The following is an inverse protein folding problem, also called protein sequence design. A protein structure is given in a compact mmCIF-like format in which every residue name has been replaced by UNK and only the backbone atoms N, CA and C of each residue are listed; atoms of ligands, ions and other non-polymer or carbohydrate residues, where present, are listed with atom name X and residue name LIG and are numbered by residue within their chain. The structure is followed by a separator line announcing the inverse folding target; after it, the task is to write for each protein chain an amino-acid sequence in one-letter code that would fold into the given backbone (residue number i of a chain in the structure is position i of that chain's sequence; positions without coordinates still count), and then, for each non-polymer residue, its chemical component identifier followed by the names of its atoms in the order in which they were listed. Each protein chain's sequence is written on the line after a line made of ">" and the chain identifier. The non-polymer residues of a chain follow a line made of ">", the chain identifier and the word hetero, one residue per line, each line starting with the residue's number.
data_IF_250594689195
#
_entry.id   IF_250594689195
#
_cell.length_a   1.000
_cell.length_b   1.000
_cell.length_c   1.000
_cell.angle_alpha   90.00
_cell.angle_beta   90.00
_cell.angle_gamma   90.00
#
_symmetry.space_group_name_H-M   'P 1'
#
loop_
_entity.id
_entity.type
_entity.pdbx_description
1 polymer ?
#
# COMPACT_ATOMS: atom_id res chain seq x y z
N UNK A 1 -0.05 39.11 5.25
CA UNK A 1 0.30 38.40 4.38
C UNK A 1 -0.85 37.32 4.02
N UNK A 2 -0.60 37.07 2.95
CA UNK A 2 -1.89 35.95 2.63
C UNK A 2 -1.48 34.11 3.04
N UNK A 3 -2.15 34.05 3.83
CA UNK A 3 -1.26 32.63 4.80
C UNK A 3 -1.55 31.82 4.24
N UNK A 4 -2.65 31.21 2.86
CA UNK A 4 -2.55 30.45 2.06
C UNK A 4 -1.99 30.18 1.37
N UNK A 5 -0.82 31.46 0.81
CA UNK A 5 0.16 31.43 0.04
C UNK A 5 1.17 31.32 0.43
N UNK A 6 1.67 31.67 2.07
CA UNK A 6 2.90 31.29 2.69
C UNK A 6 2.32 29.84 3.32
N UNK A 7 1.35 28.98 3.36
CA UNK A 7 1.27 27.29 3.86
C UNK A 7 1.31 26.97 2.26
N UNK A 8 1.12 27.34 0.98
CA UNK A 8 1.85 26.84 -0.04
C UNK A 8 3.45 26.25 -0.14
N UNK A 9 3.98 28.05 -0.03
CA UNK A 9 5.55 28.20 0.02
C UNK A 9 6.12 26.78 1.65
N UNK A 10 5.68 26.89 2.60
CA UNK A 10 5.92 25.85 3.79
C UNK A 10 5.74 24.32 2.58
N UNK A 11 4.77 24.26 2.26
CA UNK A 11 4.85 22.91 1.43
C UNK A 11 6.13 22.33 0.65
N UNK A 12 6.04 23.03 -0.39
CA UNK A 12 7.07 23.15 -1.36
C UNK A 12 8.57 23.11 -0.63
N UNK A 13 8.85 24.18 0.81
CA UNK A 13 9.83 23.70 1.30
C UNK A 13 10.00 22.66 2.07
N UNK A 14 8.68 22.23 2.45
CA UNK A 14 8.75 20.63 2.92
C UNK A 14 9.43 19.81 1.72
N UNK A 15 8.73 19.71 0.67
CA UNK A 15 9.27 18.68 -0.31
C UNK A 15 10.45 18.75 -0.40
N UNK A 16 10.98 19.28 -0.87
CA UNK A 16 12.88 20.27 -1.09
C UNK A 16 13.44 19.72 0.04
N UNK A 17 13.41 19.58 1.09
CA UNK A 17 13.87 18.98 2.60
C UNK A 17 13.37 17.81 3.00
N UNK A 18 12.55 17.15 2.15
CA UNK A 18 12.45 15.89 2.85
C UNK A 18 11.50 15.77 3.73
N UNK A 19 10.63 16.20 4.41
CA UNK A 19 10.31 16.50 4.97
C UNK A 19 9.16 15.25 5.48
N UNK A 20 8.49 14.72 6.17
CA UNK A 20 7.69 13.90 6.47
C UNK A 20 6.11 14.11 6.39
N UNK A 21 6.26 15.47 7.15
CA UNK A 21 4.76 15.91 8.19
C UNK A 21 4.66 17.16 8.17
N UNK A 22 3.83 18.28 7.51
CA UNK A 22 3.88 19.57 8.01
C UNK A 22 2.61 19.90 8.91
N UNK A 23 2.54 20.84 9.76
CA UNK A 23 1.96 20.65 10.98
C UNK A 23 1.35 22.33 11.35
N UNK A 24 -0.09 22.22 10.61
CA UNK A 24 -0.15 23.39 10.80
C UNK A 24 -1.45 23.52 11.92
N UNK A 25 -1.17 24.31 13.49
CA UNK A 25 -2.45 24.60 14.38
C UNK A 25 -1.65 26.10 14.87
N UNK A 26 -2.97 26.96 15.30
CA UNK A 26 -3.16 28.05 15.79
C UNK A 26 -2.00 28.00 16.82
N UNK A 27 -1.42 29.19 17.23
CA UNK A 27 -0.72 29.63 18.46
C UNK A 27 1.29 29.38 18.40
N UNK A 28 0.99 29.10 17.51
CA UNK A 28 2.53 28.48 16.67
C UNK A 28 2.58 28.96 15.68
N UNK A 29 4.16 28.97 14.93
CA UNK A 29 4.38 29.06 13.65
C UNK A 29 4.38 27.51 13.10
N UNK A 30 4.28 27.51 11.43
CA UNK A 30 4.15 25.88 10.87
C UNK A 30 5.55 25.17 11.64
N UNK A 31 4.96 23.72 11.48
CA UNK A 31 5.94 22.84 11.58
C UNK A 31 6.49 21.91 10.76
N UNK A 32 7.90 21.35 10.78
CA UNK A 32 7.79 19.94 9.72
C UNK A 32 8.49 18.87 10.44
N UNK A 33 7.83 17.77 10.20
CA UNK A 33 9.09 16.45 10.55
C UNK A 33 10.49 16.04 10.19
N UNK A 34 11.15 16.74 10.61
CA UNK A 34 12.51 16.61 9.28
C UNK A 34 13.34 15.10 10.27
N UNK A 35 13.64 14.20 9.70
CA UNK A 35 14.22 13.34 10.39
C UNK A 35 13.90 13.02 11.85
N UNK A 36 12.60 12.73 11.74
CA UNK A 36 11.50 12.24 13.13
C UNK A 36 11.40 13.31 13.88
N UNK A 37 12.37 14.13 13.95
CA UNK A 37 12.46 15.71 15.11
C UNK A 37 11.17 16.48 13.83
N UNK A 38 9.99 16.98 14.92
CA UNK A 38 9.53 18.57 14.70
C UNK A 38 10.16 19.80 15.23
N UNK A 39 10.02 19.99 13.88
CA UNK A 39 10.96 21.36 14.22
C UNK A 39 10.14 22.81 13.90
N UNK A 40 10.25 23.92 14.15
CA UNK A 40 9.58 24.91 13.99
C UNK A 40 10.23 25.55 12.03
N UNK A 41 9.34 26.11 11.29
CA UNK A 41 9.49 26.89 10.32
C UNK A 41 9.87 28.26 10.33
N UNK A 42 11.54 28.76 10.33
CA UNK A 42 11.70 29.29 10.32
C UNK A 42 11.18 31.02 9.05
N UNK A 43 10.79 31.97 9.85
CA UNK A 43 10.50 33.12 8.68
C UNK A 43 9.19 32.64 9.06
N UNK A 44 8.20 32.19 9.82
CA UNK A 44 6.60 32.22 9.13
C UNK A 44 6.33 32.33 10.71
N UNK A 45 5.55 33.27 10.61
CA UNK A 45 4.58 33.73 11.57
C UNK A 45 3.49 33.31 12.76
N UNK A 46 3.50 33.24 13.98
CA UNK A 46 2.22 32.33 14.87
C UNK A 46 1.18 32.19 14.01
N UNK A 47 0.12 31.18 13.80
CA UNK A 47 -0.64 31.29 13.47
C UNK A 47 -1.93 31.67 14.38
N UNK A 48 -2.91 32.22 13.71
CA UNK A 48 -3.66 32.78 14.64
C UNK A 48 -5.07 31.58 13.90
N UNK A 49 -6.42 31.55 14.65
CA UNK A 49 -7.40 30.52 14.57
C UNK A 49 -8.28 30.91 13.38
N UNK A 50 -8.02 32.56 12.86
CA UNK A 50 -8.89 32.29 11.59
C UNK A 50 -7.74 31.73 10.00
N UNK A 51 -6.33 32.51 10.72
CA UNK A 51 -5.34 31.45 9.50
C UNK A 51 -5.58 29.93 9.27
N UNK A 52 -5.66 29.44 10.06
CA UNK A 52 -5.60 27.74 10.37
C UNK A 52 -7.09 27.30 9.44
N UNK A 53 -8.13 28.18 9.93
CA UNK A 53 -9.74 28.21 9.18
C UNK A 53 -9.37 28.46 7.39
N UNK A 54 -8.77 29.49 6.70
CA UNK A 54 -8.58 30.25 6.11
C UNK A 54 -7.67 28.74 5.29
N UNK A 55 -6.56 28.11 6.09
CA UNK A 55 -5.56 26.95 5.43
C UNK A 55 -6.41 25.93 5.06
N UNK A 56 -7.45 25.72 5.85
CA UNK A 56 -8.45 24.56 6.13
C UNK A 56 -9.42 24.74 4.75
N UNK A 57 -10.03 25.84 4.45
CA UNK A 57 -10.91 25.91 3.80
C UNK A 57 -10.15 26.01 2.00
N UNK A 58 -8.95 26.12 1.84
CA UNK A 58 -8.29 26.01 0.91
C UNK A 58 -8.28 24.44 0.63
N UNK A 59 -7.67 23.71 1.77
CA UNK A 59 -7.32 22.08 1.54
C UNK A 59 -8.55 21.57 1.23
N UNK A 60 -9.83 22.06 1.83
CA UNK A 60 -11.20 21.53 1.47
C UNK A 60 -11.94 22.02 -0.33
N UNK A 61 -11.30 23.20 -0.51
CA UNK A 61 -11.80 22.95 -1.99
C UNK A 61 -11.12 22.51 -2.88
N UNK A 62 -9.74 22.38 -2.66
CA UNK A 62 -8.62 21.72 -3.23
C UNK A 62 -9.13 19.96 -3.52
N UNK A 63 -9.01 19.78 -2.83
CA UNK A 63 -10.05 18.54 -2.25
C UNK A 63 -11.13 17.97 -2.60
N UNK A 64 -12.37 19.22 -3.29
CA UNK A 64 -13.31 18.69 -3.93
C UNK A 64 -14.40 18.55 -2.46
N UNK A 65 -14.05 18.60 -1.09
CA UNK A 65 -14.94 18.07 0.27
C UNK A 65 -16.03 19.65 -0.16
N UNK A 66 -15.53 20.61 -0.51
CA UNK A 66 -16.52 21.40 -0.23
C UNK A 66 -15.96 22.53 -1.96
N UNK A 67 -17.51 23.30 -1.86
CA UNK A 67 -17.52 24.54 -3.23
C UNK A 67 -17.23 25.64 -2.29
N UNK A 68 -17.19 26.75 -3.08
CA UNK A 68 -16.77 28.28 -2.97
C UNK A 68 -18.06 28.80 -1.61
N UNK A 69 -19.58 28.26 -1.91
CA UNK A 69 -20.89 27.92 -1.36
C UNK A 69 -20.92 28.10 -0.06
N UNK A 70 -20.23 26.57 0.14
CA UNK A 70 -20.62 25.78 1.49
C UNK A 70 -19.30 25.45 2.09
N UNK A 71 -17.85 26.01 1.67
CA UNK A 71 -16.46 25.98 2.62
C UNK A 71 -16.94 26.49 3.86
N UNK A 72 -16.94 27.97 4.11
CA UNK A 72 -17.20 28.46 5.20
C UNK A 72 -17.97 27.75 6.30
N UNK A 73 -19.29 27.19 5.64
CA UNK A 73 -20.18 26.32 6.31
C UNK A 73 -19.65 25.21 7.14
N UNK A 74 -18.41 24.18 6.36
CA UNK A 74 -18.03 23.42 6.35
C UNK A 74 -16.58 23.08 7.66
N UNK A 75 -16.22 24.34 7.23
CA UNK A 75 -15.11 25.12 8.17
C UNK A 75 -15.38 24.72 9.57
N UNK A 76 -16.54 25.76 9.54
CA UNK A 76 -17.36 25.65 11.47
C UNK A 76 -17.83 24.30 11.83
N UNK A 77 -18.35 23.44 10.76
CA UNK A 77 -19.15 22.21 11.47
C UNK A 77 -17.58 21.67 11.47
N UNK A 78 -16.98 21.73 11.22
CA UNK A 78 -15.57 20.41 11.32
C UNK A 78 -15.21 19.61 12.75
N UNK A 79 -15.00 18.87 12.24
CA UNK A 79 -14.60 17.82 13.94
C UNK A 79 -13.40 17.15 13.41
N UNK A 80 -13.21 16.02 11.87
CA UNK A 80 -12.11 15.76 11.86
C UNK A 80 -12.53 15.52 10.63
N UNK A 81 -11.53 15.51 9.60
CA UNK A 81 -11.74 14.83 8.14
C UNK A 81 -10.26 14.56 7.82
N UNK A 82 -10.49 13.50 7.13
CA UNK A 82 -9.19 12.36 6.36
C UNK A 82 -9.37 12.66 4.73
N UNK A 83 -8.74 13.68 4.00
CA UNK A 83 -8.81 14.15 2.63
C UNK A 83 -7.07 14.03 1.81
N UNK A 84 -7.10 14.74 0.83
CA UNK A 84 -5.87 14.68 0.15
C UNK A 84 -5.79 16.30 -0.80
N UNK A 85 -4.35 16.94 -0.43
CA UNK A 85 -4.31 18.03 -1.14
C UNK A 85 -3.15 17.75 -2.19
N UNK A 86 -3.46 18.25 -3.21
CA UNK A 86 -2.59 18.47 -4.37
C UNK A 86 -2.29 19.63 -4.67
N UNK A 87 -0.93 19.70 -5.03
CA UNK A 87 -0.34 21.29 -5.51
C UNK A 87 0.19 20.77 -6.75
N UNK A 88 -0.33 21.30 -7.40
CA UNK A 88 0.40 20.91 -9.00
C UNK A 88 1.80 21.49 -9.43
N UNK A 89 2.03 20.31 -9.98
CA UNK A 89 3.89 20.72 -10.38
C UNK A 89 4.68 20.00 -9.39
N UNK A 90 4.08 20.27 -7.72
CA UNK A 90 5.38 19.93 -7.04
C UNK A 90 4.88 19.29 -6.03
N UNK A 91 3.60 18.39 -5.74
CA UNK A 91 3.64 17.07 -4.81
C UNK A 91 2.07 16.83 -3.97
N UNK A 92 1.69 15.81 -3.52
CA UNK A 92 0.46 15.79 -2.87
C UNK A 92 0.65 15.08 -1.49
N UNK A 93 -0.10 15.81 -1.05
CA UNK A 93 0.02 15.34 0.92
C UNK A 93 -1.56 14.33 1.00
N UNK A 94 -1.70 13.58 1.48
CA UNK A 94 -2.33 12.87 2.53
C UNK A 94 -2.69 13.99 3.88
N UNK A 95 -4.16 14.17 4.32
CA UNK A 95 -4.29 15.19 4.88
C UNK A 95 -5.76 14.72 6.05
N UNK A 96 -5.20 15.38 7.34
CA UNK A 96 -5.95 14.90 8.73
C UNK A 96 -6.24 16.41 9.16
N UNK A 97 -7.41 17.17 9.05
CA UNK A 97 -8.10 18.41 9.20
C UNK A 97 -9.07 18.15 11.03
N UNK A 98 -8.30 18.57 11.96
CA UNK A 98 -8.86 18.30 13.25
C UNK A 98 -9.76 19.62 13.84
N UNK A 99 -10.72 19.42 14.65
CA UNK A 99 -11.00 20.80 15.06
C UNK A 99 -10.14 20.64 17.29
N UNK A 100 -9.72 21.65 17.54
CA UNK A 100 -8.70 21.73 18.56
C UNK A 100 -9.15 22.99 19.13
N UNK A 101 -9.94 23.33 20.58
CA UNK A 101 -9.92 24.37 21.25
C UNK A 101 -10.25 25.89 20.33
N UNK A 102 -11.45 25.01 20.10
CA UNK A 102 -12.09 26.51 18.75
C UNK A 102 -11.23 26.81 17.57
N UNK A 103 -10.57 26.37 16.97
CA UNK A 103 -9.47 26.31 16.08
C UNK A 103 -8.80 25.14 15.29
N UNK A 104 -8.81 25.19 14.28
CA UNK A 104 -8.86 23.99 12.93
C UNK A 104 -6.96 23.90 13.26
N UNK A 105 -7.03 22.35 13.55
CA UNK A 105 -5.27 21.76 12.70
C UNK A 105 -5.21 20.64 11.59
N UNK A 106 -4.42 21.18 11.17
CA UNK A 106 -3.91 20.04 10.45
C UNK A 106 -2.55 19.05 10.13
N UNK A 107 -2.66 18.13 10.02
CA UNK A 107 -1.56 17.43 9.65
C UNK A 107 -1.04 16.88 8.65
N UNK A 108 -0.30 17.07 7.48
CA UNK A 108 0.16 17.01 6.10
C UNK A 108 0.92 15.95 6.00
N UNK A 109 0.55 14.72 6.07
CA UNK A 109 2.04 13.91 4.98
C UNK A 109 2.39 13.82 3.82
N UNK A 110 3.46 14.13 3.61
CA UNK A 110 4.30 13.99 2.09
C UNK A 110 3.80 12.91 1.47
N UNK A 111 3.59 12.56 0.08
CA UNK A 111 3.22 11.33 -0.27
C UNK A 111 4.68 11.58 -1.50
N UNK A 112 5.70 10.68 -1.63
CA UNK A 112 6.90 10.44 -2.17
C UNK A 112 6.52 10.73 -3.55
N UNK A 113 7.32 10.99 -4.27
CA UNK A 113 7.05 10.99 -5.50
C UNK A 113 8.20 10.46 -6.18
N UNK A 114 8.59 9.74 -5.33
CA UNK A 114 9.90 8.62 -5.82
C UNK A 114 9.41 7.48 -6.00
N UNK A 115 8.95 6.64 -6.71
CA UNK A 115 8.93 5.41 -6.56
C UNK A 115 10.11 4.49 -6.33
N UNK A 116 9.34 3.66 -5.52
CA UNK A 116 10.14 2.49 -5.13
C UNK A 116 10.63 1.64 -6.63
N UNK A 117 11.40 0.51 -6.30
CA UNK A 117 11.57 -0.40 -6.95
C UNK A 117 12.60 -1.78 -6.14
N UNK A 118 11.93 -3.18 -6.98
CA UNK A 118 11.91 -4.10 -6.43
C UNK A 118 13.42 -4.42 -5.79
N UNK A 119 14.22 -4.11 -6.47
CA UNK A 119 15.82 -4.26 -5.61
C UNK A 119 16.42 -3.55 -5.19
N UNK A 120 15.79 -2.18 -4.85
CA UNK A 120 16.27 -1.26 -3.96
C UNK A 120 15.33 -1.46 -2.42
N UNK A 121 13.91 -1.78 -2.73
CA UNK A 121 13.67 -2.63 -1.39
C UNK A 121 14.32 -3.81 -0.92
N UNK A 122 14.62 -4.32 -1.52
CA UNK A 122 15.71 -5.79 -1.22
C UNK A 122 14.26 -6.84 -1.33
N UNK A 123 13.69 -6.85 -2.20
CA UNK A 123 12.43 -7.64 -2.30
C UNK A 123 12.84 -8.65 -3.58
N UNK A 124 12.47 -10.55 -3.12
CA UNK A 124 12.95 -11.33 -3.82
C UNK A 124 12.55 -10.89 -5.97
N UNK A 125 13.39 -11.70 -6.63
CA UNK A 125 13.50 -11.33 -7.67
C UNK A 125 12.00 -12.12 -8.80
N UNK A 126 11.74 -12.74 -8.19
CA UNK A 126 10.19 -13.21 -8.61
C UNK A 126 9.55 -12.67 -8.61
N UNK A 127 9.58 -11.64 -7.24
CA UNK A 127 8.15 -10.35 -8.00
C UNK A 127 8.06 -9.75 -9.44
N UNK A 128 9.27 -10.01 -10.03
CA UNK A 128 9.23 -9.29 -11.39
C UNK A 128 8.44 -10.42 -12.32
N UNK A 129 8.52 -11.18 -12.34
CA UNK A 129 8.00 -12.06 -12.89
C UNK A 129 6.47 -12.48 -12.63
N UNK A 130 6.68 -12.31 -11.19
CA UNK A 130 4.78 -12.08 -10.79
C UNK A 130 3.88 -10.69 -11.52
N UNK A 131 5.14 -9.49 -11.66
CA UNK A 131 4.33 -8.43 -12.11
C UNK A 131 4.30 -8.29 -13.65
N UNK A 132 5.04 -9.56 -14.45
CA UNK A 132 5.05 -9.53 -16.00
C UNK A 132 4.22 -10.70 -16.49
N UNK A 133 3.15 -11.01 -15.34
CA UNK A 133 1.49 -12.11 -15.58
C UNK A 133 1.21 -11.37 -16.44
N UNK A 134 0.50 -12.11 -17.25
CA UNK A 134 -0.28 -11.39 -18.10
C UNK A 134 -1.88 -11.14 -17.64
N UNK A 135 -2.92 -12.22 -16.95
CA UNK A 135 -3.30 -11.71 -16.19
C UNK A 135 -3.83 -12.92 -15.25
N UNK A 136 -4.58 -12.61 -14.05
CA UNK A 136 -4.88 -13.28 -12.53
C UNK A 136 -5.13 -11.91 -11.92
N UNK A 137 -5.15 -13.04 -10.46
CA UNK A 137 -4.54 -12.50 -9.28
C UNK A 137 -3.68 -12.73 -8.58
N UNK A 138 -2.73 -11.46 -7.84
CA UNK A 138 -1.86 -10.94 -7.11
C UNK A 138 -2.33 -10.61 -6.04
N UNK A 139 -1.97 -10.93 -5.14
CA UNK A 139 -2.14 -10.37 -3.46
C UNK A 139 -0.89 -10.01 -2.83
N UNK A 140 -0.74 -9.02 -2.17
CA UNK A 140 0.40 -8.79 -1.19
C UNK A 140 -0.39 -8.65 0.20
N UNK A 141 0.43 -9.17 0.76
CA UNK A 141 -0.55 -9.15 2.27
C UNK A 141 0.13 -9.32 3.29
N UNK A 142 -0.39 -9.12 4.76
CA UNK A 142 0.62 -8.55 6.28
C UNK A 142 -0.02 -7.85 6.72
N UNK A 143 0.28 -7.53 8.37
CA UNK A 143 -0.04 -6.38 9.27
C UNK A 143 -0.02 -4.86 8.51
N UNK A 144 -1.01 -4.31 8.73
CA UNK A 144 -0.48 -2.52 8.82
C UNK A 144 1.04 -2.03 9.34
N UNK A 145 1.39 -1.29 7.80
CA UNK A 145 2.83 -0.70 8.05
C UNK A 145 3.95 -1.93 7.85
N UNK A 146 3.15 -3.38 7.28
CA UNK A 146 4.65 -4.19 6.82
C UNK A 146 5.38 -3.58 5.60
N UNK A 147 4.68 -2.98 4.46
CA UNK A 147 5.20 -2.37 3.55
C UNK A 147 4.38 -2.34 2.27
N UNK A 148 3.09 -3.16 2.45
CA UNK A 148 2.37 -3.70 1.24
C UNK A 148 2.52 -2.56 -0.03
N UNK A 149 2.29 -1.16 0.37
CA UNK A 149 1.87 -0.47 -0.43
C UNK A 149 3.67 0.17 -1.47
N UNK A 150 4.42 -0.12 -0.44
CA UNK A 150 5.36 -0.02 -1.26
C UNK A 150 6.18 -0.97 -1.80
N UNK A 151 5.22 -2.51 -1.49
CA UNK A 151 5.44 -3.59 -2.37
C UNK A 151 5.03 -3.48 -4.25
N UNK A 152 3.54 -3.27 -3.60
CA UNK A 152 2.97 -2.89 -5.08
C UNK A 152 3.35 -1.72 -6.02
N UNK A 153 3.78 -0.63 -5.23
CA UNK A 153 4.34 0.28 -5.84
C UNK A 153 5.65 0.32 -6.77
N UNK A 154 6.32 -0.90 -6.07
CA UNK A 154 7.46 -1.28 -6.79
C UNK A 154 7.63 -1.89 -8.31
N UNK A 155 6.48 -3.24 -7.60
CA UNK A 155 5.92 -4.05 -8.95
C UNK A 155 5.26 -3.04 -10.40
N UNK A 156 4.29 -2.29 -9.50
CA UNK A 156 3.24 -0.90 -10.82
C UNK A 156 4.60 -0.08 -11.42
N UNK A 157 5.67 0.39 -10.84
CA UNK A 157 6.75 0.75 -11.38
C UNK A 157 7.49 0.30 -12.14
N UNK A 158 7.57 -1.12 -12.03
CA UNK A 158 8.52 -1.90 -12.92
C UNK A 158 7.96 -2.22 -14.45
N UNK A 159 6.72 -2.70 -13.74
CA UNK A 159 5.12 -2.51 -15.35
C UNK A 159 5.70 -1.17 -15.98
N UNK A 160 5.32 -0.09 -15.45
CA UNK A 160 4.88 0.95 -15.93
C UNK A 160 6.30 1.14 -16.59
N UNK A 161 7.45 1.08 -16.64
CA UNK A 161 8.76 1.14 -16.74
C UNK A 161 9.10 0.14 -18.52
N UNK A 162 8.17 -0.71 -18.37
CA UNK A 162 8.46 -2.42 -19.47
C UNK A 162 7.53 -2.32 -20.46
N UNK A 163 6.23 -2.34 -19.56
CA UNK A 163 4.96 -3.00 -20.51
C UNK A 163 4.39 -1.32 -21.10
N UNK A 164 3.56 -1.65 -22.44
CA UNK A 164 3.07 -0.69 -22.87
C UNK A 164 1.06 -0.91 -22.91
N UNK A 165 0.52 -0.66 -21.32
CA UNK A 165 -0.31 -1.07 -21.14
C UNK A 165 -1.15 0.06 -20.08
N UNK A 166 -2.34 -0.53 -20.26
CA UNK A 166 -3.15 0.58 -19.70
C UNK A 166 -3.39 0.37 -17.74
N UNK A 167 -3.06 0.53 -17.27
CA UNK A 167 -3.27 0.38 -15.25
C UNK A 167 -3.94 1.18 -14.60
N UNK A 168 -5.01 1.24 -13.79
CA UNK A 168 -5.85 1.80 -13.02
C UNK A 168 -5.94 1.05 -11.80
N UNK A 169 -5.47 2.34 -11.11
CA UNK A 169 -5.62 1.99 -9.01
C UNK A 169 -6.13 2.40 -8.91
N UNK A 170 -7.09 2.15 -7.53
CA UNK A 170 -8.22 2.30 -6.49
C UNK A 170 -7.71 2.29 -5.16
N UNK A 171 -7.56 3.66 -4.49
CA UNK A 171 -6.73 3.59 -3.50
C UNK A 171 -7.46 4.22 -2.20
N UNK A 172 -7.40 3.86 -0.88
CA UNK A 172 -7.63 4.70 0.21
C UNK A 172 -6.90 5.11 1.19
N UNK A 173 -5.93 6.41 1.38
CA UNK A 173 -5.61 7.20 0.19
C UNK A 173 -4.52 6.72 -0.67
N UNK A 174 -4.38 7.58 -1.72
CA UNK A 174 -2.80 7.40 -2.86
C UNK A 174 -1.81 7.51 -2.05
N UNK A 175 -1.12 6.35 -2.31
CA UNK A 175 0.35 6.41 -1.67
C UNK A 175 1.83 6.89 -2.06
N UNK A 176 1.40 6.55 -3.28
CA UNK A 176 2.13 6.87 -4.29
C UNK A 176 1.91 7.61 -5.94
N UNK A 177 2.43 8.56 -6.15
CA UNK A 177 2.53 8.97 -7.53
C UNK A 177 3.12 8.87 -8.85
N UNK A 178 1.95 8.16 -9.96
CA UNK A 178 2.76 7.47 -11.05
C UNK A 178 2.99 8.75 -11.72
N UNK A 179 3.91 8.83 -12.59
CA UNK A 179 3.61 9.33 -14.18
C UNK A 179 3.89 8.40 -14.97
N UNK A 180 3.19 8.89 -16.31
CA UNK A 180 2.69 7.92 -17.60
C UNK A 180 4.35 7.37 -18.20
N UNK A 181 5.02 6.38 -18.53
CA UNK A 181 5.99 5.85 -19.11
C UNK A 181 5.74 5.44 -20.10
N UNK A 182 6.03 4.12 -20.27
CA UNK A 182 5.25 3.23 -21.08
C UNK A 182 3.92 2.78 -20.84
N UNK A 183 3.61 2.47 -19.65
CA UNK A 183 2.19 2.48 -19.35
C UNK A 183 1.56 4.00 -19.11
N UNK A 184 0.21 4.11 -19.30
CA UNK A 184 -1.04 5.10 -19.04
C UNK A 184 -1.64 4.80 -17.70
N UNK A 185 -1.01 5.39 -16.50
CA UNK A 185 -1.53 5.46 -15.21
C UNK A 185 -2.35 6.09 -14.74
N UNK A 186 -3.95 5.21 -14.60
CA UNK A 186 -5.18 6.55 -13.78
C UNK A 186 -5.00 5.58 -12.77
N UNK A 187 -4.76 6.84 -11.32
CA UNK A 187 -5.30 6.93 -10.35
C UNK A 187 -6.08 7.43 -9.81
N UNK A 188 -7.49 6.12 -8.77
CA UNK A 188 -8.27 6.73 -8.08
C UNK A 188 -8.19 6.98 -7.05
N UNK A 189 -8.91 7.99 -6.19
CA UNK A 189 -9.05 7.90 -4.64
C UNK A 189 -10.39 7.96 -4.65
N UNK A 190 -10.35 7.18 -3.61
CA UNK A 190 -11.74 6.95 -2.14
C UNK A 190 -11.99 8.28 -1.81
N UNK A 191 -13.64 8.65 -1.97
CA UNK A 191 -13.80 9.94 -1.05
C UNK A 191 -13.72 11.10 -2.22
N UNK A 192 -12.58 11.24 -3.17
CA UNK A 192 -12.38 12.66 -4.03
C UNK A 192 -12.97 11.84 -5.74
N UNK A 193 -12.36 10.45 -5.78
CA UNK A 193 -12.68 10.43 -7.17
C UNK A 193 -14.08 9.04 -7.66
N UNK A 194 -13.59 8.33 -6.44
CA UNK A 194 -15.15 7.28 -6.29
C UNK A 194 -15.74 7.27 -5.03
N UNK A 195 -16.83 6.76 -4.65
CA UNK A 195 -17.43 6.44 -3.38
C UNK A 195 -17.40 5.04 -2.63
N UNK A 196 -16.80 3.84 -3.47
CA UNK A 196 -16.70 2.91 -3.01
C UNK A 196 -15.45 1.93 -4.22
N UNK A 197 -14.82 1.22 -3.74
CA UNK A 197 -13.92 0.10 -4.30
C UNK A 197 -14.89 -0.61 -5.24
N UNK A 198 -15.90 -1.02 -4.88
CA UNK A 198 -17.08 -1.94 -5.92
C UNK A 198 -17.51 -1.39 -6.80
N UNK A 199 -18.08 0.16 -6.99
CA UNK A 199 -17.97 0.81 -7.96
C UNK A 199 -16.60 1.46 -8.74
N UNK A 200 -16.26 1.93 -8.20
CA UNK A 200 -14.79 1.91 -9.07
C UNK A 200 -14.10 0.87 -9.97
N UNK A 201 -13.95 -0.24 -9.13
CA UNK A 201 -13.92 -1.80 -10.14
C UNK A 201 -15.04 -2.05 -11.24
N UNK A 202 -16.01 -1.41 -10.63
CA UNK A 202 -16.91 -2.11 -11.95
C UNK A 202 -16.68 -0.99 -12.87
N UNK A 203 -16.51 0.20 -12.65
CA UNK A 203 -16.56 0.85 -13.44
C UNK A 203 -14.77 1.16 -14.48
N UNK A 204 -14.13 0.51 -13.66
CA UNK A 204 -12.57 0.28 -14.20
C UNK A 204 -12.35 -0.74 -15.57
N UNK A 205 -13.49 -1.65 -15.28
CA UNK A 205 -13.94 -2.70 -16.97
C UNK A 205 -14.41 -2.05 -17.44
N UNK A 206 -14.92 -1.27 -17.63
CA UNK A 206 -15.20 -0.50 -18.99
C UNK A 206 -14.38 0.69 -19.42
N UNK A 207 -13.21 0.60 -18.58
CA UNK A 207 -12.17 2.04 -18.90
C UNK A 207 -11.05 1.20 -19.67
N UNK A 208 -10.77 0.31 -20.48
CA UNK A 208 -10.04 -0.50 -21.06
C UNK A 208 -8.62 -0.89 -20.73
N UNK A 209 -8.55 -1.73 -19.20
CA UNK A 209 -7.81 -1.10 -18.30
C UNK A 209 -6.72 -2.75 -19.29
N UNK A 210 -5.68 -3.07 -18.70
CA UNK A 210 -5.15 -4.43 -18.60
C UNK A 210 -4.81 -5.06 -17.32
N UNK A 211 -4.46 -4.07 -16.39
CA UNK A 211 -4.04 -4.05 -14.87
C UNK A 211 -4.84 -3.18 -14.02
N UNK A 212 -5.31 -3.52 -13.02
CA UNK A 212 -6.41 -2.95 -11.67
C UNK A 212 -5.73 -3.26 -10.94
N UNK A 213 -5.47 -2.60 -10.22
CA UNK A 213 -4.73 -2.53 -8.68
C UNK A 213 -6.08 -2.02 -7.62
N UNK A 214 -6.42 -2.54 -6.97
CA UNK A 214 -7.31 -2.69 -5.63
C UNK A 214 -6.66 -2.61 -4.49
N UNK A 215 -6.73 -1.04 -3.75
CA UNK A 215 -6.22 -0.58 -2.20
C UNK A 215 -6.28 -1.99 -1.13
N UNK A 216 -7.49 -2.85 -1.08
CA UNK A 216 -7.54 -3.39 -0.36
C UNK A 216 -8.79 -4.68 -0.51
N UNK A 217 -8.60 -5.65 -0.62
CA UNK A 217 -10.05 -6.87 -0.55
C UNK A 217 -10.65 -7.18 1.04
N UNK A 218 -12.06 -6.38 1.45
CA UNK A 218 -12.57 -6.38 2.94
C UNK A 218 -13.62 -7.36 2.59
N UNK A 219 -14.44 -6.77 2.01
CA UNK A 219 -16.10 -7.22 1.43
C UNK A 219 -16.34 -8.58 0.73
N UNK A 220 -17.09 -8.96 0.46
CA UNK A 220 -17.41 -10.15 -0.59
C UNK A 220 -17.36 -9.51 -1.63
N UNK A 221 -18.02 -8.43 -1.91
CA UNK A 221 -18.80 -8.24 -3.05
C UNK A 221 -17.26 -7.27 -3.86
N UNK A 222 -16.28 -6.55 -2.99
CA UNK A 222 -15.04 -6.31 -3.88
C UNK A 222 -14.39 -7.52 -4.28
N UNK A 223 -14.39 -8.70 -3.12
CA UNK A 223 -13.79 -9.84 -3.86
C UNK A 223 -14.20 -10.51 -5.05
N UNK A 224 -15.50 -10.56 -5.27
CA UNK A 224 -16.03 -11.07 -6.39
C UNK A 224 -15.64 -10.69 -7.82
N UNK A 225 -15.85 -9.29 -7.66
CA UNK A 225 -15.62 -8.70 -8.95
C UNK A 225 -14.10 -8.22 -9.10
N UNK A 226 -13.08 -8.28 -8.33
CA UNK A 226 -12.16 -8.79 -8.42
C UNK A 226 -11.99 -9.85 -8.91
N UNK A 227 -12.75 -11.21 -8.65
CA UNK A 227 -12.30 -12.53 -9.80
C UNK A 227 -12.61 -12.38 -10.89
N UNK A 228 -13.80 -11.95 -10.90
CA UNK A 228 -14.40 -11.75 -12.21
C UNK A 228 -13.35 -11.09 -13.44
N UNK A 229 -12.56 -9.96 -12.60
CA UNK A 229 -11.89 -9.05 -13.81
C UNK A 229 -10.58 -10.32 -14.23
N UNK A 230 -9.72 -10.95 -12.99
CA UNK A 230 -8.74 -12.05 -13.05
C UNK A 230 -9.42 -13.25 -14.23
N UNK A 231 -11.06 -13.32 -14.09
CA UNK A 231 -11.28 -14.21 -15.01
C UNK A 231 -11.33 -13.88 -16.36
N UNK A 232 -11.94 -12.90 -16.71
CA UNK A 232 -11.97 -11.67 -17.81
C UNK A 232 -10.73 -11.08 -18.77
N UNK A 233 -9.42 -11.64 -17.83
CA UNK A 233 -8.39 -11.42 -18.69
C UNK A 233 -7.48 -10.26 -18.23
N UNK A 234 -7.77 -9.58 -17.52
CA UNK A 234 -7.07 -8.94 -16.36
C UNK A 234 -5.89 -9.25 -15.89
N UNK A 235 -4.55 -8.42 -15.03
CA UNK A 235 -3.97 -8.95 -14.43
C UNK A 235 -4.48 -8.28 -13.49
N UNK A 236 -5.26 -8.17 -12.20
CA UNK A 236 -5.64 -7.59 -10.69
C UNK A 236 -4.59 -7.54 -9.56
N UNK A 237 -4.00 -6.71 -8.85
CA UNK A 237 -3.31 -6.65 -7.64
C UNK A 237 -4.03 -6.33 -6.14
N UNK A 238 -4.00 -6.31 -5.31
CA UNK A 238 -4.85 -6.14 -4.50
C UNK A 238 -3.95 -6.69 -3.22
N UNK A 239 -4.08 -6.01 -1.77
CA UNK A 239 -4.38 -6.23 -0.73
C UNK A 239 -4.79 -7.11 0.31
N UNK A 240 -4.30 -7.76 1.51
CA UNK A 240 -5.15 -8.67 2.21
C UNK A 240 -4.22 -8.48 3.77
N UNK A 241 -4.96 -8.13 5.05
CA UNK A 241 -4.58 -7.93 5.85
C UNK A 241 -4.25 -9.86 7.03
N UNK A 242 -3.25 -10.42 5.95
CA UNK A 242 -3.42 -11.55 6.36
C UNK A 242 -1.58 -12.25 6.88
N UNK A 243 -1.63 -12.79 7.32
CA UNK A 243 0.39 -13.25 7.81
C UNK A 243 0.97 -14.41 6.98
N UNK A 244 -0.01 -15.02 6.08
CA UNK A 244 0.86 -15.97 5.52
C UNK A 244 -0.22 -16.33 3.97
N UNK A 245 0.45 -17.04 3.29
CA UNK A 245 -0.43 -17.53 1.95
C UNK A 245 -1.53 -18.48 2.68
N UNK A 246 -1.48 -19.32 3.03
CA UNK A 246 -2.44 -20.26 3.64
C UNK A 246 -4.02 -19.33 3.84
N UNK A 247 -4.03 -18.93 5.20
CA UNK A 247 -4.48 -17.97 5.75
C UNK A 247 -5.09 -16.83 5.07
N UNK A 248 -4.36 -16.34 3.88
CA UNK A 248 -4.93 -15.26 2.83
C UNK A 248 -6.12 -16.07 1.71
N UNK A 249 -5.55 -17.37 1.69
CA UNK A 249 -6.66 -18.52 0.64
C UNK A 249 -7.98 -18.09 1.83
N UNK A 250 -7.96 -18.81 2.79
CA UNK A 250 -8.77 -19.40 4.01
C UNK A 250 -9.52 -18.29 3.99
N UNK A 251 -9.08 -16.85 4.00
CA UNK A 251 -9.60 -15.42 4.07
C UNK A 251 -10.52 -14.64 3.36
N UNK A 252 -10.00 -15.29 2.10
CA UNK A 252 -11.39 -14.63 0.46
C UNK A 252 -11.92 -15.76 0.40
N UNK A 253 -11.70 -16.90 1.29
CA UNK A 253 -13.17 -17.89 0.70
C UNK A 253 -14.02 -17.47 1.71
N UNK A 254 -13.72 -17.31 3.20
CA UNK A 254 -14.72 -17.36 4.56
C UNK A 254 -15.44 -16.10 3.71
N UNK A 255 -15.04 -15.36 3.24
CA UNK A 255 -15.97 -13.75 3.31
C UNK A 255 -17.27 -13.90 2.28
N UNK A 256 -17.57 -15.63 1.51
CA UNK A 256 -18.68 -15.79 1.13
C UNK A 256 -19.63 -16.81 1.93
N UNK A 257 -20.54 -17.02 1.97
CA UNK A 257 -21.44 -17.65 2.54
C UNK A 257 -21.12 -19.50 1.94
N UNK A 258 -21.40 -20.27 2.91
CA UNK A 258 -20.75 -21.65 2.95
C UNK A 258 -20.89 -22.27 1.92
N UNK A 259 -21.99 -22.26 1.45
CA UNK A 259 -23.17 -22.50 -0.13
C UNK A 259 -22.09 -22.24 -1.51
N UNK A 260 -21.51 -21.41 -0.95
CA UNK A 260 -20.97 -20.30 -2.18
C UNK A 260 -18.99 -20.81 -1.98
N UNK A 261 -18.68 -21.35 -1.10
CA UNK A 261 -17.18 -21.45 -0.82
C UNK A 261 -16.61 -22.42 -1.78
N UNK A 262 -17.23 -23.67 -2.12
CA UNK A 262 -16.39 -24.73 -3.61
C UNK A 262 -16.31 -23.65 -4.58
N UNK A 263 -17.30 -22.78 -4.97
CA UNK A 263 -16.93 -22.41 -6.27
C UNK A 263 -15.98 -21.33 -6.14
N UNK A 264 -15.94 -20.62 -4.82
CA UNK A 264 -14.77 -19.65 -4.76
C UNK A 264 -13.51 -20.32 -4.63
N UNK A 265 -13.14 -21.44 -4.40
CA UNK A 265 -11.91 -22.31 -4.52
C UNK A 265 -11.61 -22.48 -5.83
N UNK A 266 -12.54 -22.61 -7.03
CA UNK A 266 -12.23 -23.14 -8.09
C UNK A 266 -11.66 -21.85 -8.60
N UNK A 267 -12.63 -20.79 -8.25
CA UNK A 267 -12.35 -19.81 -8.91
C UNK A 267 -11.18 -19.06 -8.68
N UNK A 268 -10.58 -19.27 -7.40
CA UNK A 268 -9.06 -18.94 -6.72
C UNK A 268 -7.86 -19.80 -7.39
N UNK A 269 -8.32 -20.86 -7.36
CA UNK A 269 -7.33 -22.23 -8.03
C UNK A 269 -7.02 -22.21 -9.60
N UNK A 270 -8.12 -21.30 -9.93
CA UNK A 270 -7.74 -20.93 -11.73
C UNK A 270 -6.95 -19.74 -12.06
N UNK A 271 -7.57 -18.63 -11.00
CA UNK A 271 -6.89 -17.16 -11.49
C UNK A 271 -6.46 -16.75 -10.53
N UNK A 272 -5.96 -16.94 -9.38
CA UNK A 272 -4.59 -16.67 -8.43
C UNK A 272 -3.48 -16.87 -8.94
N UNK A 273 -2.35 -16.26 -9.13
CA UNK A 273 -0.84 -16.08 -9.91
C UNK A 273 0.11 -16.45 -8.63
N UNK A 274 -0.01 -15.61 -7.53
CA UNK A 274 0.55 -15.20 -6.65
C UNK A 274 -0.03 -14.53 -5.19
N UNK A 275 0.48 -15.06 -4.06
CA UNK A 275 1.15 -14.55 -2.71
C UNK A 275 2.03 -13.66 -2.26
N UNK A 276 2.25 -12.75 -1.89
CA UNK A 276 3.44 -11.95 -1.67
C UNK A 276 3.05 -11.89 0.23
N UNK A 277 3.41 -12.31 1.12
CA UNK A 277 3.54 -11.82 2.32
C UNK A 277 4.38 -11.33 3.00
N UNK A 278 4.29 -10.20 3.94
CA UNK A 278 5.65 -9.68 4.52
C UNK A 278 5.31 -8.96 5.76
N UNK A 279 6.38 -9.16 6.38
CA UNK A 279 6.65 -8.54 7.66
C UNK A 279 8.09 -7.31 7.70
N UNK A 280 8.37 -6.05 8.21
CA UNK A 280 9.31 -5.40 8.26
C UNK A 280 9.98 -5.87 9.30
N UNK A 281 11.01 -5.56 9.44
CA UNK A 281 12.38 -5.82 9.98
C UNK A 281 13.46 -4.65 10.36
N UNK A 282 13.91 -4.34 11.34
CA UNK A 282 15.02 -3.67 11.98
C UNK A 282 16.29 -3.95 11.05
N UNK A 283 16.85 -2.46 10.50
CA UNK A 283 18.08 -3.66 9.61
C UNK A 283 19.44 -3.55 11.08
N UNK A 284 20.36 -4.46 10.24
CA UNK A 284 21.53 -4.60 11.38
C UNK A 284 22.51 -2.98 11.09
N UNK A 285 22.68 -1.87 10.56
CA UNK A 285 22.99 -1.08 10.49
C UNK A 285 22.23 -0.10 11.10
N UNK A 286 20.80 -0.27 11.11
CA UNK A 286 20.07 0.62 12.16
C UNK A 286 19.21 1.48 11.00
N UNK A 287 20.01 1.74 9.84
CA UNK A 287 19.12 2.81 8.47
C UNK A 287 17.96 2.13 8.18
N UNK A 288 16.27 2.00 8.96
CA UNK A 288 15.52 1.87 8.68
C UNK A 288 14.90 0.10 8.37
N UNK A 289 13.81 -0.37 7.43
CA UNK A 289 14.14 -1.47 7.59
C UNK A 289 14.13 -2.37 6.46
N UNK A 290 13.98 -3.51 6.40
CA UNK A 290 13.99 -4.67 5.54
C UNK A 290 13.18 -5.69 4.99
N UNK A 291 12.21 -5.99 4.39
CA UNK A 291 11.47 -6.90 4.24
C UNK A 291 11.51 -8.37 4.37
N UNK A 292 10.94 -9.10 5.26
CA UNK A 292 10.93 -10.52 5.08
C UNK A 292 9.81 -10.69 4.38
N UNK A 293 10.17 -11.93 2.99
CA UNK A 293 8.68 -12.23 2.33
C UNK A 293 8.17 -13.91 2.36
N UNK A 294 7.38 -13.94 2.72
CA UNK A 294 6.94 -15.29 1.78
C UNK A 294 6.40 -15.37 0.63
N UNK A 295 6.91 -16.01 -0.32
CA UNK A 295 6.08 -15.94 -1.96
C UNK A 295 5.75 -17.54 -2.35
N UNK A 296 4.45 -17.41 -2.46
CA UNK A 296 3.64 -18.56 -2.86
C UNK A 296 2.99 -18.15 -4.69
N UNK A 297 3.93 -19.10 -5.03
CA UNK A 297 3.33 -19.01 -6.86
C UNK A 297 2.03 -20.51 -7.39
N UNK A 298 1.47 -19.74 -7.44
CA UNK A 298 -0.09 -21.25 -7.95
C UNK A 298 0.57 -21.43 -9.07
N UNK A 299 1.21 -22.87 -8.46
CA UNK A 299 1.23 -23.89 -9.99
C UNK A 299 -0.19 -24.94 -9.54
N UNK A 300 0.34 -25.85 -11.03
CA UNK A 300 -1.23 -27.18 -10.44
C UNK A 300 -1.44 -27.72 -9.10
N UNK A 301 0.23 -28.03 -8.29
CA UNK A 301 -0.25 -28.49 -7.22
C UNK A 301 -0.56 -27.32 -5.96
N UNK A 302 -0.40 -26.28 -6.47
CA UNK A 302 -1.08 -25.06 -5.42
C UNK A 302 -2.38 -25.52 -5.67
N UNK A 303 -3.17 -25.00 -7.03
CA UNK A 303 -4.15 -24.91 -7.29
C UNK A 303 -5.16 -26.03 -6.57
N UNK A 304 -4.24 -27.69 -7.13
CA UNK A 304 -5.23 -28.97 -6.25
C UNK A 304 -5.55 -28.77 -5.11
N UNK A 305 -4.38 -28.06 -4.05
CA UNK A 305 -4.24 -28.02 -2.70
C UNK A 305 -5.44 -26.51 -1.96
N UNK A 306 -5.36 -25.41 -3.19
CA UNK A 306 -6.53 -24.50 -2.96
C UNK A 306 -8.12 -24.96 -2.65
N UNK A 307 -8.33 -26.01 -3.94
CA UNK A 307 -9.63 -26.46 -4.31
C UNK A 307 -10.23 -27.46 -3.38
N UNK A 308 -9.45 -28.16 -2.38
CA UNK A 308 -9.40 -29.22 -1.47
C UNK A 308 -9.44 -28.25 0.08
N UNK A 309 -10.51 -28.11 0.65
CA UNK A 309 -10.52 -27.34 1.80
C UNK A 309 -9.81 -27.81 2.90
N UNK A 310 -9.58 -29.32 3.42
CA UNK A 310 -8.98 -29.96 4.03
C UNK A 310 -7.64 -30.03 4.31
N UNK A 311 -6.81 -29.92 2.92
CA UNK A 311 -5.49 -30.12 2.41
C UNK A 311 -4.65 -28.49 2.29
N UNK A 312 -5.89 -27.48 2.19
CA UNK A 312 -4.88 -26.20 1.82
C UNK A 312 -4.20 -25.95 2.56
N UNK A 313 -3.91 -26.46 3.96
CA UNK A 313 -2.12 -26.32 4.58
C UNK A 313 -1.18 -26.75 4.47
N UNK A 314 -1.52 -28.12 3.42
CA UNK A 314 0.04 -28.36 2.58
C UNK A 314 0.69 -27.20 2.40
N UNK A 315 -0.14 -26.44 1.65
CA UNK A 315 0.87 -25.58 0.79
C UNK A 315 1.87 -25.11 0.94
N UNK A 316 2.13 -25.30 2.04
CA UNK A 316 3.61 -24.57 2.95
C UNK A 316 4.54 -25.84 2.75
N UNK A 317 4.20 -26.39 2.18
CA UNK A 317 5.31 -27.68 1.68
C UNK A 317 5.99 -27.44 0.52
N UNK A 318 4.20 -27.12 -0.42
CA UNK A 318 4.79 -27.14 -1.64
C UNK A 318 5.69 -25.45 -1.64
N UNK A 319 5.56 -24.61 -1.01
CA UNK A 319 6.41 -23.50 -0.69
C UNK A 319 7.71 -23.77 -0.49
N UNK A 320 7.82 -24.48 0.68
CA UNK A 320 9.42 -24.61 0.75
C UNK A 320 10.10 -25.45 -0.86
N UNK A 321 9.48 -26.66 -1.02
CA UNK A 321 9.77 -27.48 -2.37
C UNK A 321 10.23 -26.47 -3.49
N UNK A 322 9.17 -25.62 -3.55
CA UNK A 322 9.18 -24.74 -4.99
C UNK A 322 10.23 -23.96 -5.18
N UNK A 323 11.58 -23.54 -4.03
CA UNK A 323 12.45 -22.63 -3.96
C UNK A 323 13.17 -22.72 -5.43
N UNK A 324 13.69 -23.50 -5.68
CA UNK A 324 14.56 -23.56 -6.75
C UNK A 324 14.13 -23.83 -7.98
N UNK A 325 12.75 -23.75 -7.89
CA UNK A 325 12.00 -24.35 -9.78
C UNK A 325 11.54 -23.05 -9.95
N UNK A 326 10.48 -22.24 -8.73
CA UNK A 326 9.42 -21.23 -8.74
C UNK A 326 9.88 -19.60 -8.26
N UNK A 327 10.59 -19.70 -7.64
CA UNK A 327 11.28 -18.99 -7.05
C UNK A 327 10.15 -18.79 -5.70
N UNK A 328 9.42 -19.85 -5.24
CA UNK A 328 8.95 -19.63 -4.17
C UNK A 328 9.48 -19.74 -2.89
N UNK A 329 9.34 -19.10 -1.63
CA UNK A 329 9.85 -19.50 -0.60
C UNK A 329 9.24 -18.59 0.92
N UNK A 330 9.63 -19.57 2.21
CA UNK A 330 9.18 -19.19 3.09
C UNK A 330 9.60 -17.83 3.72
N UNK A 331 8.99 -17.68 4.56
CA UNK A 331 9.33 -16.65 5.66
C UNK A 331 10.92 -17.22 6.22
N UNK A 332 10.73 -18.18 6.74
CA UNK A 332 12.25 -18.67 7.54
C UNK A 332 13.32 -19.04 6.33
N UNK A 333 12.99 -19.33 4.92
CA UNK A 333 14.19 -19.15 4.40
C UNK A 333 14.49 -17.82 3.82
N UNK A 334 13.94 -17.29 3.65
CA UNK A 334 14.06 -15.51 3.75
C UNK A 334 14.82 -14.67 4.70
N UNK A 335 14.59 -15.51 5.65
CA UNK A 335 15.27 -14.49 6.94
C UNK A 335 16.67 -15.23 7.06
N UNK A 336 16.84 -16.48 6.67
CA UNK A 336 18.39 -16.92 6.40
C UNK A 336 19.11 -16.60 5.36
N UNK A 337 18.63 -15.76 4.02
CA UNK A 337 19.50 -14.87 3.20
C UNK A 337 19.41 -13.78 3.51
N UNK A 338 18.19 -13.17 4.46
CA UNK A 338 18.73 -11.55 5.23
C UNK A 338 19.78 -11.55 6.00
N UNK A 339 19.86 -12.93 6.81
CA UNK A 339 20.73 -13.02 7.60
C UNK A 339 22.18 -12.71 6.99
N UNK A 340 22.45 -14.06 6.26
CA UNK A 340 23.37 -14.22 5.32
C UNK A 340 23.88 -13.37 4.26
N UNK A 341 23.38 -12.32 3.87
CA UNK A 341 23.44 -11.15 3.59
C UNK A 341 23.77 -9.80 4.07
N UNK A 342 23.85 -10.51 5.94
CA UNK A 342 24.36 -9.04 6.67
C UNK A 342 23.66 -8.15 6.80
N UNK A 343 22.07 -8.49 6.24
CA UNK A 343 20.99 -7.11 6.30
C UNK A 343 20.85 -7.03 7.82
N UNK A 344 20.08 -8.37 8.44
CA UNK A 344 19.66 -8.23 9.70
C UNK A 344 20.50 -9.45 10.73
N UNK A 345 20.71 -9.10 12.19
CA UNK A 345 21.04 -10.00 13.27
C UNK A 345 20.43 -11.31 13.47
N UNK A 346 21.14 -12.25 13.80
CA UNK A 346 20.62 -13.40 14.63
C UNK A 346 19.11 -13.38 15.19
N UNK A 347 19.55 -12.40 16.42
CA UNK A 347 18.49 -12.22 16.74
C UNK A 347 17.31 -11.72 16.49
N UNK A 348 17.20 -10.26 15.80
CA UNK A 348 16.04 -10.62 14.82
C UNK A 348 15.43 -11.36 13.80
N UNK A 349 16.53 -12.16 13.21
CA UNK A 349 16.17 -13.21 12.50
C UNK A 349 15.34 -14.34 13.32
N UNK A 350 15.65 -15.02 14.16
CA UNK A 350 14.86 -15.66 15.38
C UNK A 350 13.94 -14.98 16.09
N UNK A 351 13.89 -14.19 16.60
CA UNK A 351 12.38 -13.71 16.58
C UNK A 351 11.63 -13.36 15.73
N UNK A 352 11.80 -13.62 14.05
CA UNK A 352 10.65 -13.40 13.36
C UNK A 352 10.27 -14.83 12.84
N UNK A 353 10.95 -15.51 13.02
CA UNK A 353 11.08 -17.02 12.43
C UNK A 353 9.83 -17.50 13.03
N UNK A 354 9.17 -19.05 12.16
CA UNK A 354 7.76 -19.13 12.05
C UNK A 354 7.98 -20.18 13.39
N UNK A 355 8.90 -20.80 13.77
CA UNK A 355 9.72 -21.28 14.91
C UNK A 355 11.22 -21.21 15.75
N UNK A 356 11.33 -19.98 16.52
CA UNK A 356 12.29 -19.54 16.51
C UNK A 356 13.28 -20.62 17.16
N UNK A 357 13.18 -21.80 17.69
CA UNK A 357 14.09 -23.08 18.64
C UNK A 357 14.49 -23.56 16.80
N UNK A 358 13.72 -24.00 16.04
CA UNK A 358 14.21 -24.58 14.72
C UNK A 358 15.09 -23.78 14.10
N UNK A 359 15.15 -22.63 13.70
CA UNK A 359 15.49 -21.67 13.86
C UNK A 359 16.91 -21.45 14.00
N UNK A 360 17.02 -21.36 14.90
CA UNK A 360 17.97 -21.23 15.85
C UNK A 360 19.52 -22.60 15.48
N UNK A 361 18.52 -23.88 15.70
CA UNK A 361 19.58 -24.84 15.13
C UNK A 361 19.98 -25.10 13.78
N UNK A 362 19.10 -24.69 13.00
CA UNK A 362 19.24 -24.28 11.55
C UNK A 362 20.58 -23.36 11.07
N UNK A 363 20.52 -22.43 12.20
CA UNK A 363 21.87 -20.99 12.37
C UNK A 363 23.20 -22.22 12.83
N UNK A 364 23.34 -23.16 13.62
CA UNK A 364 24.31 -24.03 13.82
C UNK A 364 25.11 -24.69 13.22
N UNK A 365 24.60 -25.49 11.93
CA UNK A 365 24.72 -26.20 11.11
C UNK A 365 25.17 -25.39 10.01
N UNK A 366 25.07 -24.15 9.90
CA UNK A 366 25.82 -23.74 9.05
C UNK A 366 26.72 -22.83 8.87
#
# INVERSE_FOLDING_TARGET
>A
MDMVNAFRAVLQKAIQLGASDVHVSAGGPFRMRLRGQVVPVTGTPNLEPGDTAAIAGAILLDSKHATPQTVDAMVRSLTDLDCSYSMSGSGRFRVNLCSQRGSIAATLRNIPINLPDIAGLNLPPVLQTLAEEDRGLILVTGVTGSGKSSTLAAMLSHINKTKPVKAITIEDPIEFLYKDDRAIMIQRELGGDTDSFARALRAALRQDPDIIMVGEMRDMETVDIALKAAETGHLVFSTVHTSDAVKTISRLVSVFPAEEQPAVRMRLAETLRGVISQRLLPRKDGQGRVPAVEVMRNTPAVADLIMDASRTGDIKDLIVEGRSQYGMQTFDQHLMDLYKGDLITAEVAKAAATSPADFARNLEFQ
#
